data_IF_517935097158
#
_entry.id   IF_517935097158
#
_cell.length_a   1.000
_cell.length_b   1.000
_cell.length_c   1.000
_cell.angle_alpha   90.00
_cell.angle_beta   90.00
_cell.angle_gamma   90.00
#
_symmetry.space_group_name_H-M   'P 1'
#
loop_
_entity.id
_entity.type
_entity.pdbx_description
1 polymer ?
#
# COMPACT_ATOMS: atom_id res chain seq x y z
N UNK A 1 3.29 -8.84 20.46
CA UNK A 1 1.96 -8.49 19.26
C UNK A 1 2.27 -8.18 18.19
N UNK A 2 2.63 -9.03 17.15
CA UNK A 2 2.70 -8.43 16.40
C UNK A 2 1.88 -7.68 15.06
N UNK A 3 2.29 -6.25 14.66
CA UNK A 3 1.60 -5.38 13.92
C UNK A 3 2.16 -5.08 12.90
N UNK A 4 1.59 -5.14 11.70
CA UNK A 4 1.83 -4.43 10.25
C UNK A 4 2.02 -3.40 10.52
N UNK A 5 2.94 -2.15 9.77
CA UNK A 5 2.89 -0.65 10.09
C UNK A 5 3.25 -0.74 8.11
N UNK A 6 2.56 0.51 7.73
CA UNK A 6 3.18 0.97 6.67
C UNK A 6 3.64 2.22 6.55
N UNK A 7 4.64 2.75 6.50
CA UNK A 7 4.81 4.13 6.32
C UNK A 7 5.18 4.65 4.80
N UNK A 8 4.51 6.06 4.93
CA UNK A 8 4.22 6.52 3.62
C UNK A 8 4.94 8.15 3.78
N UNK A 9 5.23 8.16 2.71
CA UNK A 9 6.48 9.54 2.76
C UNK A 9 5.01 10.71 1.68
N UNK A 10 4.32 10.81 3.39
CA UNK A 10 3.60 11.89 2.44
C UNK A 10 1.95 12.50 3.74
N UNK A 11 2.37 13.81 4.49
CA UNK A 11 1.68 14.39 5.11
C UNK A 11 0.54 13.50 5.75
N UNK A 12 -0.33 13.34 7.08
CA UNK A 12 -0.91 12.40 7.86
C UNK A 12 -2.40 12.60 7.13
N UNK A 13 -2.70 14.56 6.91
CA UNK A 13 -4.07 14.80 6.02
C UNK A 13 -3.82 13.88 4.94
N UNK A 14 -3.25 13.93 4.12
CA UNK A 14 -3.25 13.39 2.99
C UNK A 14 -3.46 11.94 3.18
N UNK A 15 -2.57 11.41 4.05
CA UNK A 15 -3.32 9.75 3.78
C UNK A 15 -4.37 8.98 4.34
N UNK A 16 -4.62 10.04 5.46
CA UNK A 16 -6.22 10.12 5.34
C UNK A 16 -7.22 10.31 4.50
N UNK A 17 -6.96 11.29 3.66
CA UNK A 17 -8.17 11.71 2.78
C UNK A 17 -7.93 10.40 1.84
N UNK A 18 -6.71 9.64 1.39
CA UNK A 18 -6.89 8.48 0.52
C UNK A 18 -7.53 7.33 1.62
N UNK A 19 -7.30 7.21 2.70
CA UNK A 19 -7.41 6.32 3.48
C UNK A 19 -9.14 5.89 3.39
N UNK A 20 -9.92 6.99 3.78
CA UNK A 20 -11.36 7.22 4.13
C UNK A 20 -11.80 6.60 2.70
N UNK A 21 -11.37 6.52 1.48
CA UNK A 21 -11.64 5.95 0.28
C UNK A 21 -11.78 4.74 0.28
N UNK A 22 -11.22 4.02 1.02
CA UNK A 22 -11.69 2.49 1.30
C UNK A 22 -13.01 2.03 2.38
N UNK A 23 -13.48 3.14 2.84
CA UNK A 23 -15.04 3.20 3.24
C UNK A 23 -14.96 2.53 4.63
N UNK A 24 -14.22 3.08 5.50
CA UNK A 24 -13.90 2.78 7.03
C UNK A 24 -15.55 2.99 7.66
N UNK A 25 -15.89 1.71 8.34
CA UNK A 25 -17.32 1.81 9.62
C UNK A 25 -17.15 2.93 10.13
N UNK A 26 -15.83 3.59 10.28
CA UNK A 26 -15.63 4.35 11.50
C UNK A 26 -14.23 5.42 11.38
N UNK A 27 -14.42 6.74 11.33
CA UNK A 27 -13.42 7.12 11.81
C UNK A 27 -13.29 8.63 12.64
N UNK A 28 -12.05 8.56 13.67
CA UNK A 28 -12.02 9.55 14.43
C UNK A 28 -10.67 9.84 15.07
N UNK A 29 -10.84 11.25 15.58
CA UNK A 29 -9.59 11.78 16.17
C UNK A 29 -9.06 11.05 16.90
N UNK A 30 -8.12 10.74 17.54
CA UNK A 30 -7.53 10.31 18.33
C UNK A 30 -5.77 10.60 19.15
N UNK A 31 -5.66 10.92 20.12
CA UNK A 31 -4.32 11.68 20.75
C UNK A 31 -3.12 11.84 19.69
N UNK A 32 -3.37 11.09 18.99
CA UNK A 32 -1.94 10.37 17.90
C UNK A 32 -2.52 10.59 16.61
N UNK A 33 -3.09 10.95 15.97
CA UNK A 33 -3.65 11.31 15.21
C UNK A 33 -5.20 10.68 14.68
N UNK A 34 -5.21 9.55 13.37
CA UNK A 34 -6.19 9.18 13.19
C UNK A 34 -6.83 7.71 13.58
N UNK A 35 -7.57 6.95 13.77
CA UNK A 35 -7.99 5.92 13.69
C UNK A 35 -9.21 5.72 13.26
N UNK A 36 -9.21 4.18 12.27
CA UNK A 36 -9.62 3.83 11.24
C UNK A 36 -10.50 2.48 11.69
N UNK A 37 -12.22 2.57 11.59
CA UNK A 37 -12.29 1.18 11.65
C UNK A 37 -12.68 -0.06 10.46
N UNK A 38 -12.75 -0.88 10.67
CA UNK A 38 -12.87 -1.25 9.07
C UNK A 38 -14.06 -2.60 9.31
N UNK A 39 -14.35 -2.55 10.83
CA UNK A 39 -14.91 -3.74 11.31
C UNK A 39 -14.28 -3.98 12.86
N UNK A 40 -15.31 -4.84 13.52
CA UNK A 40 -14.82 -5.11 14.83
C UNK A 40 -13.67 -5.36 15.17
N UNK A 41 -12.74 -6.42 14.08
CA UNK A 41 -11.73 -6.85 14.90
C UNK A 41 -10.41 -6.60 13.74
N UNK A 42 -10.82 -5.66 13.19
CA UNK A 42 -9.72 -4.72 11.92
C UNK A 42 -9.73 -3.39 11.76
N UNK A 43 -8.23 -2.87 12.47
CA UNK A 43 -8.65 -0.99 12.46
C UNK A 43 -6.48 -0.84 11.68
N UNK A 44 -6.84 0.10 11.43
CA UNK A 44 -5.56 1.26 11.32
C UNK A 44 -5.82 2.66 12.09
N UNK A 45 -4.74 2.27 12.07
CA UNK A 45 -4.27 3.90 13.53
C UNK A 45 -3.05 4.81 12.76
N UNK A 46 -3.62 5.40 12.28
CA UNK A 46 -2.36 6.89 10.86
C UNK A 46 -2.15 8.07 12.06
N UNK A 47 -1.12 8.32 11.81
CA UNK A 47 -0.40 9.19 12.92
C UNK A 47 1.42 9.45 12.38
N UNK A 48 1.84 10.98 12.96
CA UNK A 48 3.18 10.85 12.23
C UNK A 48 4.38 10.19 12.40
N UNK A 49 4.45 9.64 11.85
CA UNK A 49 5.71 9.14 12.37
C UNK A 49 6.87 10.35 12.30
N UNK A 50 7.96 9.70 13.44
CA UNK A 50 8.54 10.74 14.14
C UNK A 50 9.56 11.16 13.39
N UNK A 51 9.71 12.88 13.93
CA UNK A 51 9.14 13.57 13.42
C UNK A 51 9.73 14.91 12.43
N UNK A 52 10.15 13.66 10.87
CA UNK A 52 10.69 13.53 9.60
C UNK A 52 10.22 12.84 8.79
N UNK A 53 9.41 11.71 8.84
CA UNK A 53 9.40 10.67 8.09
C UNK A 53 7.69 10.40 7.81
N UNK A 54 7.32 11.37 7.54
CA UNK A 54 5.90 11.30 6.87
C UNK A 54 4.86 10.69 7.97
N UNK A 55 4.14 9.89 6.94
CA UNK A 55 3.38 9.14 7.88
C UNK A 55 2.69 7.68 8.07
N UNK A 56 3.06 6.81 9.50
CA UNK A 56 2.77 5.74 9.61
C UNK A 56 1.19 5.29 9.80
N UNK A 57 0.89 4.23 9.76
CA UNK A 57 0.02 3.75 9.39
C UNK A 57 -0.01 1.96 10.17
N UNK A 58 -0.44 2.06 11.54
CA UNK A 58 -0.27 1.10 12.26
C UNK A 58 -1.55 -0.34 12.06
N UNK A 59 -1.27 -1.24 11.37
CA UNK A 59 -2.22 -2.04 10.96
C UNK A 59 -2.77 -3.17 12.20
N UNK A 60 -3.75 -3.03 12.92
CA UNK A 60 -4.50 -4.20 13.67
C UNK A 60 -5.52 -5.26 12.67
N UNK A 61 -5.39 -6.16 12.12
CA UNK A 61 -6.19 -7.10 11.71
C UNK A 61 -5.96 -8.48 12.68
N UNK A 62 -7.31 -8.52 13.55
CA UNK A 62 -7.25 -10.03 13.91
C UNK A 62 -8.16 -10.35 14.06
N UNK A 63 -9.21 -10.36 12.47
CA UNK A 63 -9.86 -11.08 12.10
C UNK A 63 -9.43 -12.41 11.35
N UNK A 64 -9.55 -13.26 11.46
CA UNK A 64 -9.06 -14.64 10.97
C UNK A 64 -8.99 -14.65 9.25
N UNK A 65 -9.49 -13.77 8.84
CA UNK A 65 -9.98 -13.23 7.41
C UNK A 65 -8.77 -13.42 6.05
N UNK A 66 -8.73 -14.53 5.28
CA UNK A 66 -7.45 -14.86 4.23
C UNK A 66 -7.64 -13.76 3.42
N UNK A 67 -7.77 -11.96 3.85
CA UNK A 67 -7.80 -10.97 3.13
C UNK A 67 -7.13 -9.99 4.01
N UNK A 68 -5.96 -9.98 4.11
CA UNK A 68 -5.13 -9.11 5.44
C UNK A 68 -5.78 -7.48 5.08
N UNK A 69 -5.57 -6.97 6.09
CA UNK A 69 -6.03 -5.37 6.28
C UNK A 69 -5.37 -4.48 5.52
N UNK A 70 -3.94 -5.06 5.79
CA UNK A 70 -2.66 -4.50 5.74
C UNK A 70 -2.13 -4.22 4.19
N UNK A 71 -2.51 -5.01 3.78
CA UNK A 71 -2.29 -5.21 1.95
C UNK A 71 -3.36 -4.85 1.46
N UNK A 72 -4.83 -5.05 1.72
CA UNK A 72 -5.73 -4.16 1.32
C UNK A 72 -5.43 -2.62 1.53
N UNK A 73 -5.18 -2.02 2.46
CA UNK A 73 -4.53 -1.14 3.04
C UNK A 73 -3.52 -0.63 1.96
N UNK A 74 -2.05 -0.93 1.68
CA UNK A 74 -0.87 -0.70 1.12
C UNK A 74 -1.03 -0.81 0.03
N UNK A 75 -2.00 -1.73 -1.23
CA UNK A 75 -2.60 -2.02 -2.19
C UNK A 75 -3.38 -0.74 -2.98
N UNK A 76 -4.08 0.07 -2.08
CA UNK A 76 -5.11 0.99 -2.27
C UNK A 76 -4.03 2.26 -2.06
N UNK A 77 -3.44 2.21 -1.31
CA UNK A 77 -1.87 3.37 -1.38
C UNK A 77 -1.46 3.57 -2.56
N UNK A 78 -1.26 2.70 -2.91
CA UNK A 78 0.04 2.14 -4.05
C UNK A 78 -0.77 2.82 -5.55
N UNK A 79 -1.98 2.53 -5.11
CA UNK A 79 -2.85 3.07 -6.38
C UNK A 79 -3.43 4.36 -6.63
N UNK A 80 -3.09 5.32 -5.44
CA UNK A 80 -3.85 6.52 -5.02
C UNK A 80 -3.18 7.91 -5.08
N UNK A 81 -1.03 7.07 -4.53
CA UNK A 81 -0.21 8.15 -4.31
C UNK A 81 0.59 7.68 -4.78
N UNK A 82 1.52 8.53 -5.12
CA UNK A 82 3.16 8.58 -6.24
C UNK A 82 3.92 8.53 -4.43
N UNK A 83 3.60 8.93 -3.59
CA UNK A 83 4.72 8.73 -2.26
C UNK A 83 5.15 7.65 -2.22
N UNK A 84 6.59 7.51 -1.45
CA UNK A 84 7.00 6.58 -1.57
C UNK A 84 6.60 6.01 -0.32
N UNK A 85 6.13 4.20 -0.04
CA UNK A 85 5.42 3.74 0.86
C UNK A 85 6.42 2.38 0.96
N UNK A 86 6.16 1.72 2.20
CA UNK A 86 6.92 0.52 2.66
C UNK A 86 6.11 -0.05 3.89
N UNK A 87 5.82 -1.49 3.55
CA UNK A 87 4.95 -2.32 4.33
C UNK A 87 5.90 -3.07 4.83
N UNK A 88 5.73 -3.17 6.35
CA UNK A 88 6.69 -4.04 7.63
C UNK A 88 5.82 -5.12 8.31
N UNK A 89 6.40 -5.95 8.97
CA UNK A 89 6.04 -6.62 10.02
C UNK A 89 7.38 -6.98 10.80
N UNK A 90 7.05 -6.96 12.32
CA UNK A 90 7.78 -7.28 13.23
C UNK A 90 9.56 -7.02 12.97
N UNK A 91 9.99 -6.16 12.81
CA UNK A 91 11.46 -5.93 12.70
C UNK A 91 11.87 -5.98 11.10
N UNK A 92 11.00 -6.76 10.26
CA UNK A 92 11.38 -6.44 8.79
C UNK A 92 10.12 -6.13 7.43
N UNK A 93 11.25 -5.46 6.44
CA UNK A 93 10.85 -5.21 5.27
C UNK A 93 9.85 -6.37 4.65
N UNK A 94 8.45 -5.76 4.37
CA UNK A 94 7.87 -7.05 3.44
C UNK A 94 7.81 -6.70 2.22
N UNK A 95 7.61 -5.33 1.95
CA UNK A 95 7.14 -4.28 0.60
C UNK A 95 7.34 -3.02 0.13
N UNK A 96 7.67 -2.62 -0.33
CA UNK A 96 8.17 -1.22 -0.72
C UNK A 96 7.45 -0.62 -2.09
N UNK A 97 7.23 0.25 -2.44
CA UNK A 97 6.63 1.16 -3.21
C UNK A 97 6.36 2.64 -3.66
N UNK A 98 6.90 3.08 -4.62
CA UNK A 98 7.63 4.47 -5.31
C UNK A 98 6.94 4.90 -6.53
N UNK A 99 6.27 5.58 -6.52
CA UNK A 99 6.02 5.65 -8.28
C UNK A 99 6.17 7.55 -8.36
N UNK A 100 7.45 7.40 -9.18
CA UNK A 100 7.69 8.31 -9.68
C UNK A 100 7.42 8.92 -10.85
N UNK A 101 6.61 10.61 -11.37
CA UNK A 101 6.26 10.55 -12.24
C UNK A 101 7.19 10.59 -13.60
N UNK A 102 6.77 9.40 -14.20
CA UNK A 102 7.23 8.70 -15.01
C UNK A 102 7.24 7.76 -15.62
N UNK A 103 5.79 6.83 -15.58
CA UNK A 103 5.39 5.40 -16.86
C UNK A 103 4.27 5.73 -16.70
N UNK A 104 3.41 6.72 -17.39
CA UNK A 104 2.25 6.39 -18.96
C UNK A 104 3.02 6.47 -19.27
N UNK A 105 2.15 4.82 -20.52
CA UNK A 105 2.49 3.93 -21.55
C UNK A 105 3.81 3.28 -21.65
N UNK A 106 3.52 1.83 -21.13
CA UNK A 106 4.18 0.98 -21.20
C UNK A 106 2.71 0.20 -22.24
N UNK A 107 2.93 0.62 -23.40
CA UNK A 107 2.40 -0.10 -24.45
C UNK A 107 1.89 -1.70 -24.08
N UNK A 108 1.74 -2.29 -24.27
CA UNK A 108 1.76 -3.35 -24.20
C UNK A 108 1.69 -4.15 -25.62
N UNK A 109 3.05 -4.29 -25.60
CA UNK A 109 3.49 -4.49 -26.68
C UNK A 109 3.38 -6.00 -26.77
N UNK A 110 2.52 -6.96 -26.95
CA UNK A 110 2.54 -8.24 -27.34
C UNK A 110 3.95 -8.81 -28.33
N UNK A 111 4.99 -8.13 -27.64
CA UNK A 111 6.50 -9.16 -28.94
C UNK A 111 6.15 -10.88 -28.26
N UNK A 112 5.57 -11.15 -28.41
CA UNK A 112 5.85 -12.89 -28.64
C UNK A 112 6.98 -12.82 -29.01
N UNK A 113 8.17 -13.34 -27.71
CA UNK A 113 9.40 -13.82 -28.14
C UNK A 113 9.21 -15.22 -28.62
N UNK A 114 8.28 -15.81 -29.16
CA UNK A 114 7.89 -17.18 -29.95
C UNK A 114 7.87 -17.48 -31.36
N UNK A 115 7.95 -16.38 -31.78
CA UNK A 115 7.74 -16.04 -32.94
C UNK A 115 9.08 -15.96 -34.66
N UNK A 116 10.28 -15.93 -33.94
CA UNK A 116 11.31 -16.06 -34.19
C UNK A 116 12.46 -17.00 -34.57
N UNK A 117 12.34 -18.26 -34.33
CA UNK A 117 12.84 -19.37 -34.88
C UNK A 117 12.63 -19.42 -36.26
N UNK A 118 13.58 -18.80 -37.02
CA UNK A 118 12.95 -18.77 -38.62
C UNK A 118 13.85 -20.24 -38.87
N UNK A 119 13.69 -21.28 -39.34
CA UNK A 119 13.90 -22.66 -39.86
C UNK A 119 13.87 -22.11 -41.15
N UNK A 120 15.08 -22.15 -41.99
CA UNK A 120 14.90 -21.94 -43.51
C UNK A 120 14.45 -23.21 -43.55
N UNK A 121 13.67 -23.14 -45.12
CA UNK A 121 12.99 -24.77 -45.77
C UNK A 121 14.51 -25.19 -46.45
N UNK A 122 15.53 -26.16 -46.25
CA UNK A 122 16.66 -27.23 -47.42
C UNK A 122 15.77 -27.49 -48.22
N UNK A 123 16.35 -27.41 -49.19
CA UNK A 123 16.79 -27.89 -50.83
C UNK A 123 17.30 -29.62 -50.06
#
# INVERSE_FOLDING_TARGET
MSGEMINVDAPVDAVRDLLVELRPRRVQAVRWGWEMSFGDLRFALVGDAAPDAGTDVSVQDRSRSDRHLAWEIYDHLCRRTDAALWLMDDGGLIAAARWGPGQTEGRVVEDSLLARTGYPPGH
#
